data_IF_040263744126
#
_entry.id   IF_040263744126
#
_cell.length_a   1.000
_cell.length_b   1.000
_cell.length_c   1.000
_cell.angle_alpha   90.00
_cell.angle_beta   90.00
_cell.angle_gamma   90.00
#
_symmetry.space_group_name_H-M   'P 1'
#
loop_
_entity.id
_entity.type
_entity.pdbx_description
1 polymer ?
#
# COMPACT_ATOMS: atom_id res chain seq x y z
N UNK A 1 -7.26 -24.30 8.41
CA UNK A 1 -6.78 -22.94 8.99
C UNK A 1 -5.98 -21.99 8.41
N UNK A 2 -6.14 -21.05 8.45
CA UNK A 2 -5.19 -20.27 7.74
C UNK A 2 -4.22 -19.94 7.83
N UNK A 3 -3.23 -19.88 6.74
CA UNK A 3 -2.09 -20.12 6.41
C UNK A 3 -0.89 -18.42 6.65
N UNK A 4 -1.26 -17.95 7.72
CA UNK A 4 -0.24 -16.42 7.80
C UNK A 4 1.05 -16.48 7.30
N UNK A 5 1.86 -17.30 7.44
CA UNK A 5 3.13 -17.11 6.54
C UNK A 5 2.64 -17.19 5.13
N UNK A 6 1.97 -17.83 4.49
CA UNK A 6 1.51 -17.60 3.66
C UNK A 6 0.56 -16.09 2.86
N UNK A 7 0.27 -15.50 3.46
CA UNK A 7 -0.01 -14.10 3.32
C UNK A 7 0.70 -13.48 3.43
N UNK A 8 2.25 -12.78 4.92
CA UNK A 8 3.42 -13.03 5.30
C UNK A 8 4.40 -12.64 3.36
N UNK A 9 4.26 -13.82 3.48
CA UNK A 9 4.86 -13.97 2.07
C UNK A 9 4.14 -13.15 0.90
N UNK A 10 2.97 -13.02 0.76
CA UNK A 10 2.44 -11.88 -0.57
C UNK A 10 2.55 -10.42 0.33
N UNK A 11 2.41 -9.90 1.02
CA UNK A 11 2.48 -8.69 1.50
C UNK A 11 3.95 -8.11 1.48
N UNK A 12 5.14 -9.19 1.99
CA UNK A 12 6.28 -9.34 1.74
C UNK A 12 6.45 -8.56 0.27
N UNK A 13 6.49 -9.70 -0.56
CA UNK A 13 6.52 -9.43 -1.78
C UNK A 13 6.49 -8.01 -2.60
N UNK A 14 5.13 -7.81 -2.39
CA UNK A 14 4.29 -6.54 -2.32
C UNK A 14 4.62 -5.53 -1.93
N UNK A 15 5.39 -5.37 -0.64
CA UNK A 15 5.95 -4.45 0.02
C UNK A 15 7.18 -4.16 -1.24
N UNK A 16 7.77 -4.98 -0.78
CA UNK A 16 9.25 -5.04 -1.70
C UNK A 16 9.23 -4.39 -3.01
N UNK A 17 8.04 -4.69 -3.58
CA UNK A 17 7.70 -4.03 -5.30
C UNK A 17 7.15 -2.70 -5.29
N UNK A 18 6.61 -2.58 -4.30
CA UNK A 18 5.68 -1.24 -4.28
C UNK A 18 6.30 -0.07 -3.70
N UNK A 19 6.39 -0.30 -2.69
CA UNK A 19 7.23 0.30 -1.07
C UNK A 19 7.73 1.42 -2.03
N UNK A 20 8.94 1.41 -2.93
CA UNK A 20 9.42 2.67 -3.47
C UNK A 20 8.59 3.61 -3.97
N UNK A 21 7.70 3.04 -4.63
CA UNK A 21 7.00 4.11 -6.01
C UNK A 21 5.64 4.48 -5.26
N UNK A 22 5.58 3.86 -3.99
CA UNK A 22 4.14 4.66 -2.78
C UNK A 22 5.18 5.88 -2.47
N UNK A 23 6.43 5.84 -1.64
CA UNK A 23 6.91 6.75 -1.50
C UNK A 23 7.18 7.90 -2.31
N UNK A 24 7.87 7.51 -3.32
CA UNK A 24 7.88 8.56 -4.70
C UNK A 24 6.69 8.96 -5.10
N UNK A 25 5.23 8.69 -4.52
CA UNK A 25 3.85 9.60 -4.58
C UNK A 25 4.12 10.77 -3.45
N UNK A 26 4.48 9.89 -2.09
CA UNK A 26 4.84 11.17 -0.97
C UNK A 26 5.32 12.40 -1.24
N UNK A 27 6.51 12.06 -1.85
CA UNK A 27 7.88 12.81 -1.90
C UNK A 27 8.16 14.23 -2.87
N UNK A 28 7.12 14.26 -3.67
CA UNK A 28 6.66 15.51 -4.62
C UNK A 28 7.54 15.15 -6.02
N UNK A 29 7.63 14.55 -6.80
CA UNK A 29 7.88 14.77 -8.08
C UNK A 29 6.23 14.56 -8.57
N UNK A 30 6.03 15.96 -8.36
CA UNK A 30 4.66 16.57 -8.99
C UNK A 30 5.05 17.60 -10.10
N UNK A 31 6.23 17.08 -10.91
CA UNK A 31 6.80 18.02 -12.39
C UNK A 31 5.92 17.31 -13.59
N UNK A 32 5.39 16.46 -13.41
CA UNK A 32 4.63 15.63 -14.73
C UNK A 32 2.77 15.22 -13.28
N UNK A 33 1.90 15.92 -13.72
CA UNK A 33 0.47 15.58 -12.81
C UNK A 33 0.20 14.32 -13.99
N UNK A 34 0.25 14.01 -14.87
CA UNK A 34 -0.16 12.95 -15.89
C UNK A 34 0.66 11.30 -15.23
N UNK A 35 1.80 11.55 -15.14
CA UNK A 35 2.57 10.43 -14.96
C UNK A 35 2.32 10.24 -13.07
N UNK A 36 1.85 11.43 -12.14
CA UNK A 36 1.66 11.25 -11.20
C UNK A 36 -0.04 10.52 -11.02
N UNK A 37 -0.99 10.94 -11.78
CA UNK A 37 -2.29 10.11 -11.85
C UNK A 37 -1.74 8.80 -12.00
N UNK A 38 -1.63 8.47 -13.35
CA UNK A 38 -0.88 7.15 -13.87
C UNK A 38 -0.34 6.74 -12.47
N UNK A 39 0.46 6.48 -12.05
CA UNK A 39 1.67 5.90 -11.19
C UNK A 39 0.36 5.56 -9.70
N UNK A 40 -0.33 6.61 -9.02
CA UNK A 40 -1.34 6.65 -8.68
C UNK A 40 -2.59 5.46 -8.56
N UNK A 41 -3.22 5.67 -9.82
CA UNK A 41 -3.71 4.30 -10.47
C UNK A 41 -2.92 2.76 -11.02
N UNK A 42 -2.02 2.74 -11.30
CA UNK A 42 -1.53 1.53 -10.88
C UNK A 42 -0.97 0.99 -9.44
N UNK A 43 -0.75 2.01 -8.64
CA UNK A 43 -0.61 1.45 -6.82
C UNK A 43 -2.27 1.26 -6.65
N UNK A 44 -3.33 1.75 -6.64
CA UNK A 44 -4.62 1.32 -6.79
C UNK A 44 -4.81 0.15 -7.11
N UNK A 45 -4.12 -0.26 -8.70
CA UNK A 45 -5.35 -1.25 -9.43
C UNK A 45 -4.78 -2.78 -8.33
N UNK A 46 -2.63 -2.55 -7.70
CA UNK A 46 -2.07 -3.47 -7.43
C UNK A 46 -2.28 -3.54 -5.47
N UNK A 47 -2.98 -2.67 -4.76
CA UNK A 47 -3.50 -2.78 -3.47
C UNK A 47 -4.71 -3.29 -3.69
N UNK A 48 -5.40 -3.20 -4.96
CA UNK A 48 -6.88 -3.81 -4.59
C UNK A 48 -6.95 -5.49 -5.29
N UNK A 49 -5.33 -6.03 -5.43
CA UNK A 49 -5.19 -6.85 -5.87
C UNK A 49 -4.61 -7.95 -4.44
N UNK A 50 -3.80 -7.26 -3.54
CA UNK A 50 -3.79 -7.82 -2.43
C UNK A 50 -4.88 -8.91 -1.94
N UNK A 51 -4.58 -10.03 -1.07
CA UNK A 51 -5.55 -11.12 -0.45
C UNK A 51 -6.45 -10.53 0.94
N UNK A 52 -7.81 -10.22 0.93
CA UNK A 52 -8.01 -9.80 1.79
C UNK A 52 -7.73 -10.35 3.01
N UNK A 53 -7.28 -9.91 4.05
CA UNK A 53 -6.34 -9.81 5.34
C UNK A 53 -7.87 -10.98 5.92
N UNK A 54 -6.72 -12.23 6.85
CA UNK A 54 -7.77 -12.75 7.89
C UNK A 54 -8.06 -11.69 8.88
N UNK A 55 -9.18 -11.81 9.91
CA UNK A 55 -9.36 -11.24 11.25
C UNK A 55 -8.40 -10.63 12.02
N UNK A 56 -7.06 -10.91 11.95
CA UNK A 56 -6.00 -11.33 12.90
C UNK A 56 -4.88 -11.33 12.62
N UNK A 57 -5.01 -10.95 11.48
CA UNK A 57 -3.73 -11.11 10.15
C UNK A 57 -2.39 -10.10 10.59
N UNK A 58 -3.42 -8.95 10.88
CA UNK A 58 -2.85 -7.58 11.25
C UNK A 58 -1.52 -7.43 12.89
N UNK A 59 -2.38 -8.06 13.85
CA UNK A 59 -1.99 -8.20 15.09
C UNK A 59 -0.97 -9.22 14.95
N UNK A 60 -1.02 -10.93 14.37
CA UNK A 60 -0.22 -11.60 14.02
C UNK A 60 1.30 -11.20 13.48
N UNK A 61 0.80 -10.31 12.16
CA UNK A 61 2.13 -9.53 11.84
C UNK A 61 2.70 -8.46 12.44
N UNK A 62 2.15 -7.91 13.17
CA UNK A 62 2.42 -6.80 14.23
C UNK A 62 3.54 -7.43 15.21
N UNK A 63 3.31 -8.90 15.72
CA UNK A 63 4.27 -9.60 16.53
C UNK A 63 5.32 -10.35 15.83
N UNK A 64 5.20 -10.93 14.35
CA UNK A 64 6.10 -11.76 14.34
C UNK A 64 7.22 -10.73 13.43
N UNK A 65 6.81 -9.46 12.60
CA UNK A 65 7.67 -8.80 12.03
C UNK A 65 7.01 -7.26 12.23
N UNK A 66 7.58 -6.69 12.95
CA UNK A 66 7.03 -5.45 13.21
C UNK A 66 6.95 -4.19 11.99
N UNK A 67 8.52 -4.48 11.06
CA UNK A 67 9.06 -3.83 10.62
C UNK A 67 7.81 -3.75 9.07
N UNK A 68 7.64 -5.10 8.83
CA UNK A 68 6.37 -5.56 7.61
C UNK A 68 5.64 -5.21 7.58
N UNK A 69 4.94 -5.09 9.32
CA UNK A 69 3.79 -4.47 9.36
C UNK A 69 3.85 -3.35 9.23
N UNK A 70 4.64 -2.36 9.74
CA UNK A 70 4.68 -0.77 9.37
C UNK A 70 4.62 -0.20 7.97
N UNK A 71 5.82 -0.93 7.06
CA UNK A 71 5.53 -0.48 5.68
C UNK A 71 4.15 -0.60 5.12
N UNK A 72 3.43 -2.10 5.90
CA UNK A 72 2.25 -2.13 5.10
C UNK A 72 1.07 -1.27 5.88
N UNK A 73 1.19 -0.44 6.65
CA UNK A 73 0.45 0.50 7.28
C UNK A 73 0.84 2.39 6.72
N UNK A 74 1.99 1.75 6.47
CA UNK A 74 2.33 3.23 5.81
C UNK A 74 1.58 3.45 4.33
N UNK A 75 1.50 2.14 3.47
CA UNK A 75 1.16 1.96 2.06
C UNK A 75 -0.29 2.46 2.06
N UNK A 76 -1.08 2.06 3.13
CA UNK A 76 -2.25 2.21 2.86
C UNK A 76 -2.23 3.70 3.69
N UNK A 77 -1.77 4.18 4.30
CA UNK A 77 -2.14 5.38 4.39
C UNK A 77 -1.47 6.62 3.28
N UNK A 78 -0.65 6.36 3.17
CA UNK A 78 -0.18 7.17 1.11
C UNK A 78 -1.40 7.11 0.45
N UNK A 79 -1.82 5.68 0.10
CA UNK A 79 -2.68 5.44 -0.61
C UNK A 79 -4.16 6.02 -0.54
N UNK A 80 -4.93 6.23 0.81
CA UNK A 80 -6.01 6.54 1.02
C UNK A 80 -5.62 8.28 1.36
N UNK A 81 -4.61 8.61 1.49
CA UNK A 81 -4.17 10.48 1.76
C UNK A 81 -4.47 10.49 0.32
N UNK A 82 -3.94 10.08 -1.06
CA UNK A 82 -3.90 10.75 -2.05
C UNK A 82 -5.50 10.61 -2.96
N UNK A 83 -5.83 9.60 -2.31
CA UNK A 83 -7.31 8.78 -2.84
C UNK A 83 -8.25 10.09 -2.55
N UNK A 84 -8.35 10.20 -0.89
CA UNK A 84 -9.03 11.83 -0.30
C UNK A 84 -8.35 13.05 -0.77
N UNK A 85 -7.56 13.49 -1.56
CA UNK A 85 -6.78 14.47 -2.17
C UNK A 85 -7.65 14.58 -3.48
N UNK A 86 -7.63 13.49 -4.29
CA UNK A 86 -8.00 13.14 -5.96
C UNK A 86 -10.24 13.90 -5.34
N UNK A 87 -10.45 12.91 -4.48
CA UNK A 87 -11.34 12.99 -4.23
C UNK A 87 -12.06 14.66 -3.61
N UNK A 88 -11.65 15.01 -3.34
CA UNK A 88 -11.53 16.83 -3.00
C UNK A 88 -11.81 18.08 -4.04
N UNK A 89 -10.53 17.22 -4.72
CA UNK A 89 -10.55 18.25 -6.32
C UNK A 89 -11.40 17.66 -7.46
N UNK A 90 -12.06 17.04 -7.37
CA UNK A 90 -12.88 16.08 -8.35
C UNK A 90 -14.25 16.86 -8.14
N UNK A 91 -15.10 17.13 -6.61
CA UNK A 91 -16.13 17.36 -6.45
C UNK A 91 -16.38 19.24 -6.48
#
# INVERSE_FOLDING_TARGET
MIDFEQHKNIVEKFIEQHYPMAHSLMIDNYIDPAAYYSNYQMLLEVMNKLPEHPEYFLEWLLEDDAALYINLMELVVITRTIDNVFEQVTS
#
